data_IF_198996651137
#
_entry.id   IF_198996651137
#
_cell.length_a   1.000
_cell.length_b   1.000
_cell.length_c   1.000
_cell.angle_alpha   90.00
_cell.angle_beta   90.00
_cell.angle_gamma   90.00
#
_symmetry.space_group_name_H-M   'P 1'
#
loop_
_entity.id
_entity.type
_entity.pdbx_description
1 polymer ?
#
# COMPACT_ATOMS: atom_id res chain seq x y z
N UNK A 1 -54.94 -2.89 37.79
CA UNK A 1 -53.03 -2.34 37.35
C UNK A 1 -51.76 -2.21 38.22
N UNK A 2 -52.09 -3.56 38.80
CA UNK A 2 -50.82 -3.58 40.02
C UNK A 2 -49.76 -4.97 39.49
N UNK A 3 -49.37 -5.22 38.51
CA UNK A 3 -49.04 -6.18 38.08
C UNK A 3 -47.23 -5.75 37.09
N UNK A 4 -47.05 -4.36 37.52
CA UNK A 4 -46.28 -3.75 36.93
C UNK A 4 -44.82 -3.69 37.98
N UNK A 5 -45.02 -3.13 39.15
CA UNK A 5 -44.18 -2.58 40.17
C UNK A 5 -44.11 -3.35 40.82
N UNK A 6 -43.81 -4.86 40.58
CA UNK A 6 -43.43 -5.92 41.71
C UNK A 6 -42.30 -6.86 40.57
N UNK A 7 -42.24 -6.36 39.19
CA UNK A 7 -40.99 -6.90 38.59
C UNK A 7 -39.58 -5.71 38.60
N UNK A 8 -39.86 -4.61 39.33
CA UNK A 8 -38.69 -3.67 39.44
C UNK A 8 -37.57 -3.98 40.99
N UNK A 9 -38.52 -4.58 41.48
CA UNK A 9 -37.97 -4.37 43.26
C UNK A 9 -37.35 -5.57 43.35
N UNK A 10 -36.88 -6.84 42.05
CA UNK A 10 -35.81 -7.70 42.91
C UNK A 10 -34.42 -7.60 41.66
N UNK A 11 -33.65 -6.48 41.98
CA UNK A 11 -32.69 -6.44 41.42
C UNK A 11 -31.39 -7.02 42.62
N UNK A 12 -31.23 -7.98 42.74
CA UNK A 12 -29.87 -7.87 43.41
C UNK A 12 -28.64 -7.62 42.44
N UNK A 13 -28.05 -6.31 43.26
CA UNK A 13 -26.56 -5.86 42.75
C UNK A 13 -25.87 -6.69 42.95
N UNK A 14 -25.84 -6.79 41.53
CA UNK A 14 -24.46 -7.30 40.81
C UNK A 14 -23.86 -7.40 39.72
N UNK A 15 -23.07 -6.84 39.73
CA UNK A 15 -21.94 -6.53 38.20
C UNK A 15 -22.19 -5.02 37.11
N UNK A 16 -21.33 -4.24 37.86
CA UNK A 16 -20.75 -3.74 37.02
C UNK A 16 -20.10 -3.66 36.02
N UNK A 17 -20.44 -4.71 35.32
CA UNK A 17 -19.51 -5.30 33.82
C UNK A 17 -20.53 -5.50 33.06
N UNK A 18 -22.23 -5.51 32.96
CA UNK A 18 -22.88 -5.40 31.96
C UNK A 18 -22.92 -4.21 30.79
N UNK A 19 -22.89 -2.93 31.36
CA UNK A 19 -22.63 -1.61 30.56
C UNK A 19 -21.72 -1.49 29.31
N UNK A 20 -20.19 -2.21 29.36
CA UNK A 20 -19.03 -2.02 29.19
C UNK A 20 -19.44 -3.08 27.52
N UNK A 21 -20.53 -3.71 27.12
CA UNK A 21 -20.30 -4.83 26.11
C UNK A 21 -21.49 -4.33 24.75
N UNK A 22 -22.12 -3.43 25.69
CA UNK A 22 -22.68 -2.89 24.37
C UNK A 22 -22.82 -1.26 24.20
N UNK A 23 -21.48 -1.00 25.01
CA UNK A 23 -20.83 0.09 24.46
C UNK A 23 -20.02 0.08 23.37
N UNK A 24 -19.88 -1.41 23.25
CA UNK A 24 -18.29 -1.25 22.49
C UNK A 24 -18.64 -1.58 21.42
N UNK A 25 -20.06 -2.54 21.01
CA UNK A 25 -20.49 -3.08 19.68
C UNK A 25 -20.97 -1.31 19.11
N UNK A 26 -21.96 -0.61 19.99
CA UNK A 26 -22.19 0.42 19.31
C UNK A 26 -20.97 1.26 18.80
N UNK A 27 -19.58 1.92 19.51
CA UNK A 27 -18.72 2.38 18.94
C UNK A 27 -18.25 1.94 17.89
N UNK A 28 -18.40 0.57 17.46
CA UNK A 28 -17.38 0.01 16.29
C UNK A 28 -18.86 -0.19 15.51
N UNK A 29 -19.84 0.28 15.25
CA UNK A 29 -20.63 0.10 14.55
C UNK A 29 -20.60 1.51 13.72
N UNK A 30 -20.42 2.87 15.03
CA UNK A 30 -20.49 3.99 14.96
C UNK A 30 -19.11 4.49 13.83
N UNK A 31 -18.01 3.89 13.99
CA UNK A 31 -16.91 3.66 13.58
C UNK A 31 -17.14 3.52 12.13
N UNK A 32 -17.57 2.20 11.97
CA UNK A 32 -17.61 1.30 10.49
C UNK A 32 -18.45 2.45 9.91
N UNK A 33 -19.68 2.79 10.10
CA UNK A 33 -20.67 3.65 9.82
C UNK A 33 -20.06 5.89 9.57
N UNK A 34 -19.08 5.60 10.01
CA UNK A 34 -18.08 6.85 9.77
C UNK A 34 -16.81 6.65 8.57
N UNK A 35 -16.22 5.28 8.37
CA UNK A 35 -15.20 4.97 7.50
C UNK A 35 -16.19 4.98 6.35
N UNK A 36 -17.78 4.36 6.32
CA UNK A 36 -18.47 4.04 4.83
C UNK A 36 -18.87 5.67 4.68
N UNK A 37 -18.89 6.14 5.24
CA UNK A 37 -19.42 7.90 5.19
C UNK A 37 -18.36 9.13 4.50
N UNK A 38 -17.15 8.21 4.43
CA UNK A 38 -16.04 8.89 4.29
C UNK A 38 -16.18 9.93 3.49
N UNK A 39 -15.94 11.01 3.16
CA UNK A 39 -16.27 12.10 2.10
C UNK A 39 -15.16 12.06 1.57
N UNK A 40 -15.29 12.52 -0.37
CA UNK A 40 -14.06 12.35 -1.10
C UNK A 40 -13.31 13.53 -0.81
N UNK A 41 -11.69 13.57 -0.63
CA UNK A 41 -10.78 14.48 -0.61
C UNK A 41 -11.63 15.60 -0.95
N UNK A 42 -11.43 16.84 -0.57
CA UNK A 42 -12.02 18.07 -1.10
C UNK A 42 -10.74 18.39 -1.76
N UNK A 43 -9.38 18.31 -1.87
CA UNK A 43 -8.42 18.51 -2.89
C UNK A 43 -7.32 17.21 -3.05
N UNK A 44 -6.50 17.71 -3.54
CA UNK A 44 -5.37 16.64 -3.95
C UNK A 44 -4.26 17.86 -4.62
N UNK A 45 -3.22 16.76 -4.32
CA UNK A 45 -2.11 17.79 -4.72
C UNK A 45 -1.82 16.72 -6.44
N UNK A 46 -1.02 18.00 -7.34
CA UNK A 46 -0.91 17.51 -8.71
C UNK A 46 0.32 17.77 -9.34
N UNK A 47 0.72 16.98 -10.51
CA UNK A 47 2.05 18.06 -11.11
C UNK A 47 1.53 18.66 -12.79
N UNK A 48 2.40 19.70 -12.35
CA UNK A 48 2.18 20.55 -14.08
C UNK A 48 2.97 19.61 -15.14
N UNK A 49 2.83 18.75 -16.31
CA UNK A 49 2.99 18.40 -16.99
C UNK A 49 4.64 18.99 -17.65
N UNK A 50 4.27 20.66 -17.61
CA UNK A 50 4.66 21.11 -18.48
C UNK A 50 6.08 22.05 -17.65
N UNK A 51 5.96 22.89 -16.48
CA UNK A 51 6.94 23.11 -15.79
C UNK A 51 7.25 22.51 -14.10
N UNK A 52 7.28 20.89 -14.04
CA UNK A 52 7.38 19.75 -13.32
C UNK A 52 7.23 20.40 -11.78
N UNK A 53 6.12 21.67 -11.60
CA UNK A 53 5.87 22.05 -10.68
C UNK A 53 4.36 21.60 -9.50
N UNK A 54 4.42 21.50 -8.24
CA UNK A 54 3.15 20.66 -7.97
C UNK A 54 2.60 21.84 -7.27
N UNK A 55 1.26 21.45 -7.72
CA UNK A 55 0.48 22.37 -6.89
C UNK A 55 -1.24 21.30 -6.31
N UNK A 56 -1.62 22.58 -5.56
CA UNK A 56 -3.10 21.97 -5.05
C UNK A 56 -3.94 22.41 -5.47
N UNK A 57 -5.18 21.33 -6.00
CA UNK A 57 -6.70 21.75 -6.99
C UNK A 57 -7.49 20.70 -5.99
N UNK A 58 -9.18 21.43 -6.22
CA UNK A 58 -10.09 20.41 -6.15
C UNK A 58 -9.84 19.16 -6.68
N UNK A 59 -10.12 18.29 -5.87
CA UNK A 59 -10.42 16.62 -6.20
C UNK A 59 -10.82 16.44 -7.55
N UNK A 60 -11.96 17.01 -8.15
CA UNK A 60 -13.11 17.05 -8.95
C UNK A 60 -11.64 17.21 -10.58
N UNK A 61 -10.88 18.66 -10.32
CA UNK A 61 -10.34 19.11 -10.96
C UNK A 61 -9.02 18.79 -11.31
N UNK A 62 -8.99 17.53 -10.71
CA UNK A 62 -6.92 16.83 -11.26
C UNK A 62 -6.97 16.20 -12.49
N UNK A 63 -7.39 16.41 -13.39
CA UNK A 63 -7.50 16.36 -15.04
C UNK A 63 -7.59 17.67 -15.73
N UNK A 64 -8.45 18.55 -14.90
CA UNK A 64 -8.53 19.90 -15.44
C UNK A 64 -8.32 20.99 -14.71
N UNK A 65 -6.93 21.16 -15.17
CA UNK A 65 -6.25 22.52 -14.17
C UNK A 65 -5.56 23.82 -15.00
N UNK A 66 -5.86 24.83 -15.15
CA UNK A 66 -4.70 25.84 -15.30
C UNK A 66 -3.80 25.73 -14.52
N UNK A 67 -1.74 25.90 -14.94
CA UNK A 67 -0.85 26.08 -14.47
C UNK A 67 -0.56 26.92 -13.28
N UNK A 68 -1.08 27.46 -11.96
CA UNK A 68 -0.60 28.66 -11.45
C UNK A 68 0.78 29.45 -11.80
N UNK A 69 1.79 28.43 -12.21
CA UNK A 69 3.46 29.20 -12.56
C UNK A 69 3.75 29.23 -14.24
N UNK A 70 2.57 28.51 -14.80
CA UNK A 70 3.25 28.66 -16.64
C UNK A 70 2.08 28.81 -17.27
N UNK A 71 0.93 28.96 -16.51
CA UNK A 71 -0.39 29.01 -17.42
C UNK A 71 -0.75 28.05 -18.15
N UNK A 72 -0.08 26.97 -18.75
CA UNK A 72 -0.13 25.73 -19.64
C UNK A 72 -1.25 24.94 -18.71
N UNK A 73 -2.35 24.62 -19.48
CA UNK A 73 -3.65 23.99 -19.27
C UNK A 73 -3.25 22.00 -19.17
N UNK A 74 -3.78 21.59 -17.87
CA UNK A 74 -3.04 20.28 -17.30
C UNK A 74 -4.56 19.15 -17.04
N UNK A 75 -5.05 18.99 -18.56
CA UNK A 75 -5.74 17.73 -19.02
C UNK A 75 -5.73 17.13 -19.87
N UNK A 76 -5.71 15.68 -20.00
CA UNK A 76 -5.65 14.83 -20.38
C UNK A 76 -6.63 13.42 -20.97
N UNK A 77 -6.42 13.14 -22.50
CA UNK A 77 -7.38 11.87 -22.40
C UNK A 77 -6.98 10.83 -22.33
N UNK A 78 -7.18 9.71 -22.35
CA UNK A 78 -5.77 8.58 -21.77
C UNK A 78 -5.13 7.61 -23.23
N UNK A 79 -5.25 8.52 -24.38
CA UNK A 79 -4.55 8.58 -25.87
C UNK A 79 -3.70 9.46 -25.76
N UNK A 80 -3.76 10.64 -24.41
CA UNK A 80 -2.42 11.44 -24.60
C UNK A 80 -3.07 13.41 -25.04
N UNK A 81 -4.20 13.11 -26.16
CA UNK A 81 -4.53 14.30 -26.20
C UNK A 81 -5.19 15.23 -24.97
N UNK A 82 -5.70 16.72 -25.27
CA UNK A 82 -6.05 17.11 -24.51
C UNK A 82 -7.65 16.82 -24.42
N UNK A 83 -7.70 17.05 -23.20
CA UNK A 83 -9.37 16.60 -22.77
C UNK A 83 -10.43 18.14 -23.05
N UNK A 84 -10.04 18.90 -23.83
CA UNK A 84 -10.54 19.53 -24.32
C UNK A 84 -10.34 20.35 -25.74
N UNK A 85 -10.91 21.38 -26.27
CA UNK A 85 -9.90 21.64 -27.70
C UNK A 85 -9.59 23.08 -26.87
N UNK A 86 -8.22 23.24 -27.53
CA UNK A 86 -7.55 24.70 -27.17
C UNK A 86 -7.54 25.43 -29.21
N UNK A 87 -8.41 26.58 -29.07
CA UNK A 87 -8.65 27.67 -29.51
C UNK A 87 -7.18 28.17 -30.14
N UNK A 88 -6.21 28.26 -29.11
CA UNK A 88 -5.05 28.83 -29.61
C UNK A 88 -4.17 27.75 -30.58
N UNK A 89 -4.45 26.81 -30.22
CA UNK A 89 -3.40 25.53 -30.83
C UNK A 89 -3.58 25.62 -32.86
N UNK A 90 -5.31 26.17 -32.91
CA UNK A 90 -5.04 26.33 -34.69
C UNK A 90 -5.27 27.49 -34.99
N UNK A 91 -5.69 28.48 -34.01
CA UNK A 91 -5.98 30.31 -34.22
C UNK A 91 -4.57 31.10 -34.02
N UNK A 92 -3.66 31.59 -34.91
CA UNK A 92 -2.74 32.19 -34.50
C UNK A 92 -3.40 33.23 -33.16
N UNK A 93 -4.42 34.03 -33.83
CA UNK A 93 -4.37 35.45 -32.79
C UNK A 93 -5.31 35.18 -31.64
N UNK A 94 -5.36 33.91 -31.28
CA UNK A 94 -5.23 33.44 -29.74
C UNK A 94 -4.47 33.00 -28.91
N UNK A 95 -3.32 33.23 -29.95
CA UNK A 95 -1.74 33.01 -29.19
C UNK A 95 -1.51 34.14 -28.28
N UNK A 96 -0.81 34.23 -27.41
CA UNK A 96 -0.66 35.45 -26.26
C UNK A 96 0.91 35.78 -27.04
N UNK A 97 0.97 36.80 -27.26
CA UNK A 97 2.44 37.64 -27.63
C UNK A 97 2.99 37.56 -26.61
N UNK A 98 4.05 36.30 -26.84
CA UNK A 98 5.09 36.06 -25.63
C UNK A 98 6.60 37.47 -26.26
N UNK A 99 5.89 38.95 -25.54
CA UNK A 99 7.01 39.56 -25.56
C UNK A 99 8.05 38.82 -24.63
N UNK A 100 9.27 38.56 -24.93
CA UNK A 100 10.17 38.12 -23.57
C UNK A 100 11.04 39.03 -22.84
N UNK A 101 9.64 39.01 -21.88
CA UNK A 101 10.84 40.07 -20.65
C UNK A 101 11.27 39.27 -19.81
N UNK A 102 12.22 40.19 -19.78
CA UNK A 102 13.43 39.14 -19.06
C UNK A 102 13.20 38.89 -17.44
N UNK A 103 12.79 37.53 -17.49
CA UNK A 103 12.74 37.65 -15.33
C UNK A 103 13.85 37.94 -14.52
N UNK A 104 13.97 38.48 -13.78
CA UNK A 104 14.66 39.44 -12.80
C UNK A 104 14.93 38.42 -11.97
N UNK A 105 16.05 37.00 -12.27
CA UNK A 105 16.65 36.30 -11.43
C UNK A 105 16.72 35.31 -11.95
N UNK A 106 16.49 34.50 -13.06
CA UNK A 106 16.39 33.62 -14.23
C UNK A 106 17.80 33.43 -14.17
N UNK A 107 18.81 32.40 -14.30
CA UNK A 107 19.86 32.04 -14.28
C UNK A 107 20.03 31.86 -15.82
N UNK A 108 21.05 32.74 -16.28
CA UNK A 108 21.19 33.31 -18.02
C UNK A 108 21.08 31.73 -18.38
N UNK A 109 19.80 31.62 -19.53
CA UNK A 109 19.07 31.18 -20.14
C UNK A 109 20.29 30.74 -21.37
N UNK A 110 21.16 29.34 -21.75
CA UNK A 110 21.52 28.88 -22.20
C UNK A 110 21.78 29.49 -23.43
N UNK A 111 22.43 30.53 -23.88
CA UNK A 111 22.73 31.42 -25.38
C UNK A 111 21.32 30.74 -26.25
N UNK A 112 20.52 31.49 -26.67
CA UNK A 112 20.27 31.33 -27.69
C UNK A 112 20.18 30.23 -29.07
N UNK A 113 19.14 29.54 -29.23
CA UNK A 113 19.74 28.52 -30.12
C UNK A 113 20.56 28.66 -31.39
N UNK A 114 21.54 27.81 -31.54
CA UNK A 114 22.43 28.01 -32.12
C UNK A 114 21.58 27.68 -33.77
N UNK A 115 21.01 28.74 -34.89
CA UNK A 115 20.13 28.79 -35.62
C UNK A 115 21.25 27.51 -36.91
N UNK A 116 20.34 26.51 -37.03
CA UNK A 116 20.47 25.82 -38.13
C UNK A 116 21.81 27.03 -39.50
N UNK A 117 21.35 28.00 -39.75
CA UNK A 117 21.87 28.76 -40.38
C UNK A 117 23.61 29.28 -40.11
N UNK A 118 23.70 29.13 -39.35
CA UNK A 118 24.99 29.25 -38.33
C UNK A 118 25.85 28.32 -38.30
N UNK A 119 24.99 27.02 -38.14
CA UNK A 119 25.97 25.42 -37.52
C UNK A 119 26.63 25.21 -39.41
N UNK A 120 25.62 25.18 -40.46
CA UNK A 120 25.26 24.81 -41.88
C UNK A 120 25.89 25.44 -42.75
N UNK A 121 26.82 25.00 -43.92
CA UNK A 121 27.30 25.36 -44.86
C UNK A 121 25.37 25.84 -45.63
N UNK A 122 25.50 26.32 -46.43
CA UNK A 122 24.00 27.22 -47.23
C UNK A 122 23.66 26.04 -48.38
N UNK A 123 24.16 25.17 -48.76
CA UNK A 123 23.83 24.13 -49.42
C UNK A 123 23.32 22.90 -48.31
N UNK A 124 23.52 22.60 -47.13
CA UNK A 124 23.54 21.87 -46.02
C UNK A 124 22.15 22.33 -45.36
N UNK A 125 21.67 23.83 -45.36
CA UNK A 125 20.92 24.33 -44.60
C UNK A 125 19.52 24.43 -45.42
N UNK A 126 19.63 24.50 -46.37
CA UNK A 126 18.76 24.44 -47.93
C UNK A 126 18.12 22.67 -48.12
N UNK A 127 18.89 21.87 -48.20
CA UNK A 127 18.49 20.48 -47.87
C UNK A 127 18.29 20.17 -46.61
N UNK A 128 18.14 20.46 -45.61
CA UNK A 128 17.55 20.49 -44.11
C UNK A 128 15.88 20.96 -44.13
N UNK A 129 16.26 22.34 -45.35
CA UNK A 129 14.90 22.75 -45.33
C UNK A 129 13.55 22.06 -46.24
N UNK A 130 14.77 21.66 -47.07
CA UNK A 130 13.44 20.95 -48.31
C UNK A 130 13.20 19.52 -47.63
N UNK A 131 14.18 18.71 -47.09
CA UNK A 131 13.66 17.89 -46.44
C UNK A 131 12.43 18.17 -45.69
N UNK A 132 12.40 18.99 -44.66
CA UNK A 132 11.14 19.45 -43.54
C UNK A 132 10.21 19.81 -44.68
N UNK A 133 10.06 20.23 -45.21
CA UNK A 133 8.81 20.45 -46.56
C UNK A 133 8.58 19.37 -46.97
N UNK A 134 9.37 18.67 -47.48
CA UNK A 134 8.70 17.34 -47.95
C UNK A 134 8.52 15.87 -46.89
N UNK A 135 8.76 16.13 -46.43
CA UNK A 135 8.40 15.54 -44.94
C UNK A 135 6.84 16.26 -44.33
N UNK A 136 6.99 17.36 -44.17
CA UNK A 136 5.45 17.74 -43.88
C UNK A 136 4.42 18.07 -44.48
N UNK A 137 4.52 17.70 -46.28
CA UNK A 137 4.16 17.34 -47.33
C UNK A 137 3.36 15.93 -47.27
N UNK A 138 3.94 14.85 -46.95
CA UNK A 138 4.47 13.51 -46.84
C UNK A 138 2.20 13.39 -46.49
N UNK A 139 1.88 12.62 -47.80
CA UNK A 139 0.66 11.82 -47.33
C UNK A 139 0.57 10.05 -47.88
N UNK A 140 0.34 9.86 -46.94
CA UNK A 140 0.56 8.02 -47.05
C UNK A 140 -0.51 8.04 -48.48
N UNK A 141 -0.27 6.60 -48.92
CA UNK A 141 -0.73 5.62 -49.71
C UNK A 141 -2.07 5.12 -49.48
N UNK A 142 -1.87 4.39 -48.12
CA UNK A 142 -2.62 3.82 -47.09
C UNK A 142 -2.52 4.37 -45.41
N UNK A 143 -3.61 4.45 -45.48
CA UNK A 143 -3.49 5.13 -43.69
C UNK A 143 -3.38 3.99 -43.00
N UNK A 144 -3.50 2.48 -43.01
CA UNK A 144 -3.58 1.51 -42.23
C UNK A 144 -1.58 1.07 -42.12
N UNK A 145 -0.71 1.41 -43.19
CA UNK A 145 0.16 1.24 -43.22
C UNK A 145 1.55 2.55 -43.05
N UNK A 146 0.71 3.78 -42.65
CA UNK A 146 1.12 5.12 -42.26
C UNK A 146 2.83 4.72 -41.83
N UNK A 147 2.58 4.20 -40.93
CA UNK A 147 4.10 4.53 -40.21
C UNK A 147 5.47 3.33 -40.74
N UNK A 148 4.73 2.32 -41.85
CA UNK A 148 6.21 1.85 -42.51
C UNK A 148 6.08 2.93 -44.19
N UNK A 149 5.11 3.74 -44.48
CA UNK A 149 4.79 3.96 -45.82
C UNK A 149 6.12 5.54 -45.03
N UNK A 150 5.72 6.14 -43.95
CA UNK A 150 6.70 7.53 -43.52
C UNK A 150 8.31 7.13 -43.21
N UNK A 151 8.43 6.06 -42.64
CA UNK A 151 9.30 5.72 -42.35
C UNK A 151 10.30 5.06 -43.60
N UNK A 152 9.55 4.91 -44.45
CA UNK A 152 10.67 4.33 -46.27
C UNK A 152 10.98 5.34 -46.75
N UNK A 153 10.04 6.55 -46.51
CA UNK A 153 10.20 7.67 -47.36
C UNK A 153 11.22 8.78 -46.42
N UNK A 154 11.23 9.00 -45.29
CA UNK A 154 12.51 9.41 -44.57
C UNK A 154 13.61 8.99 -44.46
N UNK A 155 13.93 7.80 -44.78
CA UNK A 155 15.50 7.04 -44.80
C UNK A 155 15.85 7.34 -46.65
N UNK A 156 14.68 7.47 -47.49
CA UNK A 156 15.25 8.22 -48.63
C UNK A 156 15.65 9.42 -48.79
N UNK A 157 14.50 10.41 -47.85
CA UNK A 157 15.12 11.81 -47.81
C UNK A 157 16.72 12.41 -46.75
N UNK A 158 16.67 11.39 -46.16
CA UNK A 158 18.23 11.05 -45.22
C UNK A 158 19.13 11.15 -45.93
N UNK A 159 19.27 9.96 -47.31
CA UNK A 159 20.06 9.52 -48.31
C UNK A 159 20.21 10.54 -49.04
N UNK A 160 19.04 10.99 -49.60
CA UNK A 160 18.81 12.31 -50.60
C UNK A 160 19.71 13.45 -50.24
N UNK A 161 19.24 14.13 -48.85
CA UNK A 161 19.50 15.11 -48.24
C UNK A 161 20.83 15.22 -47.10
N UNK A 162 21.48 14.36 -47.42
CA UNK A 162 22.79 13.86 -46.61
C UNK A 162 23.24 15.12 -46.09
N UNK A 163 24.41 15.30 -45.03
CA UNK A 163 25.16 16.61 -44.67
C UNK A 163 26.23 16.25 -45.27
N UNK A 164 27.11 16.96 -45.89
CA UNK A 164 28.73 17.24 -45.94
C UNK A 164 29.17 16.55 -45.14
N UNK A 165 30.37 15.76 -44.94
CA UNK A 165 31.36 15.89 -44.25
C UNK A 165 31.72 16.62 -42.93
N UNK A 166 31.89 18.09 -43.30
CA UNK A 166 31.89 19.27 -42.19
C UNK A 166 30.96 19.50 -41.71
N UNK A 167 29.79 19.25 -42.15
CA UNK A 167 28.38 19.88 -41.55
C UNK A 167 28.41 18.70 -40.64
N UNK A 168 28.24 17.45 -40.80
CA UNK A 168 27.81 16.54 -39.93
C UNK A 168 28.49 16.38 -38.92
N UNK A 169 29.83 16.63 -39.24
CA UNK A 169 31.08 16.67 -37.80
C UNK A 169 30.74 17.94 -36.68
N UNK A 170 30.41 19.50 -37.57
CA UNK A 170 29.91 20.10 -36.62
C UNK A 170 28.46 19.76 -35.85
N UNK A 171 27.33 19.40 -36.32
CA UNK A 171 26.16 19.30 -35.61
C UNK A 171 26.68 17.87 -34.54
N UNK A 172 27.32 16.99 -35.01
CA UNK A 172 27.43 15.29 -34.13
C UNK A 172 28.21 16.02 -32.90
N UNK A 173 29.40 16.95 -32.87
CA UNK A 173 30.18 17.92 -31.69
C UNK A 173 29.14 19.26 -31.34
N UNK A 174 28.17 19.98 -31.96
CA UNK A 174 27.34 20.67 -30.91
C UNK A 174 25.98 20.07 -30.34
N UNK A 175 25.86 18.77 -30.88
CA UNK A 175 24.59 17.69 -30.36
C UNK A 175 25.20 17.03 -28.54
N UNK A 176 26.81 17.00 -28.99
CA UNK A 176 27.70 16.42 -27.86
C UNK A 176 28.01 17.50 -26.68
N UNK A 177 28.22 18.41 -26.83
CA UNK A 177 28.01 19.74 -26.15
C UNK A 177 26.65 19.96 -25.54
N UNK A 178 26.03 19.81 -26.52
CA UNK A 178 24.32 20.40 -25.29
C UNK A 178 24.14 18.96 -25.09
N UNK A 179 24.24 18.04 -25.08
CA UNK A 179 23.99 16.59 -24.19
C UNK A 179 24.69 16.93 -22.68
N UNK A 180 26.18 17.00 -23.15
CA UNK A 180 27.12 17.36 -21.83
C UNK A 180 26.24 18.50 -21.01
N UNK A 181 25.52 19.38 -21.25
CA UNK A 181 25.20 20.81 -20.46
C UNK A 181 24.18 20.23 -20.02
N UNK A 182 23.31 19.71 -21.10
CA UNK A 182 21.78 19.63 -20.26
C UNK A 182 21.68 18.43 -19.40
N UNK A 183 23.10 17.30 -19.38
CA UNK A 183 23.11 16.33 -18.51
C UNK A 183 23.40 16.96 -16.84
N UNK A 184 24.50 17.98 -16.83
CA UNK A 184 24.95 18.70 -15.37
C UNK A 184 23.84 19.51 -15.22
N UNK A 185 22.63 20.13 -15.42
CA UNK A 185 21.55 20.95 -15.52
C UNK A 185 20.52 19.65 -14.99
N UNK A 186 20.35 18.69 -15.71
CA UNK A 186 19.39 17.45 -14.81
C UNK A 186 19.88 17.08 -13.44
N UNK A 187 21.78 16.87 -13.51
CA UNK A 187 21.60 16.10 -12.23
C UNK A 187 21.85 17.12 -11.28
N UNK A 188 22.09 18.70 -12.00
CA UNK A 188 21.90 19.50 -10.51
C UNK A 188 20.16 19.72 -10.37
N UNK A 189 19.52 19.41 -10.80
CA UNK A 189 17.94 19.53 -11.03
C UNK A 189 17.30 18.24 -9.99
N UNK A 190 18.30 17.11 -10.29
CA UNK A 190 17.90 15.82 -9.35
C UNK A 190 18.08 16.31 -7.88
N UNK A 191 19.44 16.66 -7.78
CA UNK A 191 20.04 16.59 -6.81
C UNK A 191 18.86 17.63 -5.72
N UNK A 192 18.71 19.15 -6.23
CA UNK A 192 17.65 19.85 -5.48
C UNK A 192 16.53 19.26 -5.50
N UNK A 193 16.05 18.53 -6.23
CA UNK A 193 14.67 17.91 -6.03
C UNK A 193 14.94 16.64 -4.46
N UNK A 194 16.06 16.34 -4.53
CA UNK A 194 16.67 15.18 -3.45
C UNK A 194 16.15 16.05 -2.05
N UNK A 195 16.79 17.07 -2.28
CA UNK A 195 17.26 18.15 -1.05
C UNK A 195 15.65 18.59 -0.07
N UNK A 196 14.67 19.14 -1.36
CA UNK A 196 13.15 19.64 -0.75
C UNK A 196 12.59 17.95 -0.76
N UNK A 197 12.84 17.25 -1.22
CA UNK A 197 12.04 15.79 -0.86
C UNK A 197 12.84 15.12 1.07
N UNK A 198 14.65 15.82 1.30
CA UNK A 198 14.90 15.32 2.14
C UNK A 198 14.46 16.19 3.44
N UNK A 199 14.27 17.85 3.14
CA UNK A 199 13.52 18.74 4.15
C UNK A 199 12.43 18.21 4.21
N UNK A 200 11.80 17.85 3.81
CA UNK A 200 10.35 17.55 3.59
C UNK A 200 10.04 15.96 4.88
N UNK A 201 10.85 14.77 3.99
CA UNK A 201 10.96 13.63 4.82
C UNK A 201 11.60 13.88 5.93
N UNK A 202 12.64 14.60 6.63
CA UNK A 202 12.79 14.93 7.78
C UNK A 202 12.65 15.53 8.82
N UNK A 203 11.60 16.93 8.39
CA UNK A 203 10.55 17.23 9.08
C UNK A 203 9.53 15.88 9.10
N UNK A 204 8.82 15.32 8.51
CA UNK A 204 8.33 14.69 8.66
C UNK A 204 8.53 12.98 9.62
N UNK A 205 10.17 12.69 9.75
CA UNK A 205 10.93 11.12 10.22
C UNK A 205 11.36 11.75 11.78
N UNK A 206 11.17 12.60 12.55
CA UNK A 206 11.40 12.86 13.63
C UNK A 206 10.33 12.62 14.34
N UNK A 207 9.12 12.12 14.21
CA UNK A 207 8.01 11.78 14.67
C UNK A 207 7.44 10.74 14.35
N UNK A 208 7.74 10.29 12.80
CA UNK A 208 6.69 9.13 11.79
C UNK A 208 7.74 7.44 12.45
N UNK A 209 8.94 7.21 12.64
CA UNK A 209 9.43 6.16 13.28
C UNK A 209 8.84 5.39 14.54
N UNK A 210 7.93 6.13 14.83
CA UNK A 210 7.51 4.95 16.39
C UNK A 210 6.29 4.31 15.88
N UNK A 211 5.40 5.45 15.15
CA UNK A 211 4.39 4.57 14.95
C UNK A 211 4.17 3.20 14.10
N UNK A 212 4.61 3.29 13.04
CA UNK A 212 4.77 2.00 12.22
C UNK A 212 5.38 0.79 12.78
N UNK A 213 6.29 0.41 13.82
CA UNK A 213 6.66 -0.09 14.62
C UNK A 213 5.65 -1.02 16.02
N UNK A 214 5.47 0.63 16.43
CA UNK A 214 3.88 0.28 17.49
C UNK A 214 2.82 -0.81 16.75
N UNK A 215 2.68 -0.23 15.39
CA UNK A 215 1.83 -1.10 15.21
C UNK A 215 1.57 -2.31 14.62
N UNK A 216 3.15 -2.74 14.16
CA UNK A 216 3.05 -4.13 13.85
C UNK A 216 3.18 -4.99 14.98
N UNK A 217 4.05 -4.24 16.07
CA UNK A 217 3.85 -4.96 17.39
C UNK A 217 2.68 -4.73 18.10
N UNK A 218 1.50 -4.26 17.74
CA UNK A 218 0.17 -4.33 18.43
C UNK A 218 -0.38 -5.65 17.79
N UNK A 219 -0.51 -5.58 16.14
CA UNK A 219 -0.72 -6.82 15.22
C UNK A 219 -0.52 -8.36 15.62
N UNK A 220 1.08 -8.49 16.02
CA UNK A 220 1.77 -9.49 16.43
C UNK A 220 1.13 -9.98 17.45
N UNK A 221 0.87 -8.51 18.65
CA UNK A 221 0.58 -9.08 20.08
C UNK A 221 -1.02 -9.67 19.74
N UNK A 222 -2.09 -9.41 18.99
CA UNK A 222 -3.41 -9.76 18.46
C UNK A 222 -3.21 -11.22 18.38
N UNK A 223 -2.41 -11.64 17.01
CA UNK A 223 -2.27 -13.02 16.70
C UNK A 223 -1.71 -13.71 18.11
N UNK A 224 -0.72 -13.35 18.87
CA UNK A 224 -0.40 -14.05 19.68
C UNK A 224 -1.55 -14.83 20.77
N UNK A 225 -2.43 -13.57 21.28
CA UNK A 225 -3.24 -13.93 21.92
C UNK A 225 -4.58 -14.55 21.23
N UNK A 226 -4.68 -14.54 20.08
CA UNK A 226 -5.77 -15.55 19.37
C UNK A 226 -4.70 -16.97 18.91
N UNK A 227 -3.43 -17.07 18.86
CA UNK A 227 -3.07 -18.63 19.06
C UNK A 227 -3.35 -19.03 20.08
N UNK A 228 -3.10 -18.48 21.57
CA UNK A 228 -2.95 -19.05 23.21
C UNK A 228 -4.22 -19.37 23.02
N UNK A 229 -5.87 -18.58 23.04
CA UNK A 229 -6.89 -18.99 22.87
C UNK A 229 -6.99 -20.40 21.95
N UNK A 230 -6.82 -20.42 20.65
CA UNK A 230 -6.65 -21.79 20.08
C UNK A 230 -5.90 -22.89 20.63
N UNK A 231 -4.82 -22.49 20.78
CA UNK A 231 -3.59 -23.55 21.99
C UNK A 231 -5.11 -24.26 22.91
N UNK A 232 -5.46 -23.17 23.76
CA UNK A 232 -6.39 -23.76 25.01
C UNK A 232 -7.63 -24.16 24.57
N UNK A 233 -8.23 -23.91 23.81
CA UNK A 233 -9.39 -24.70 23.08
C UNK A 233 -9.00 -26.02 22.46
N UNK A 234 -7.66 -26.10 22.10
CA UNK A 234 -7.03 -27.78 21.41
C UNK A 234 -6.61 -28.66 22.73
N UNK A 235 -5.95 -28.16 23.50
CA UNK A 235 -5.64 -28.86 24.98
C UNK A 235 -6.66 -28.92 25.95
N UNK A 236 -7.51 -27.75 26.22
CA UNK A 236 -8.72 -28.25 27.10
C UNK A 236 -7.64 -28.37 28.22
N UNK A 237 -8.28 -29.56 29.39
CA UNK A 237 -7.65 -29.35 30.58
C UNK A 237 -6.17 -30.01 30.78
N UNK A 238 -5.53 -30.78 29.70
CA UNK A 238 -4.45 -31.35 29.16
C UNK A 238 -3.42 -29.98 29.80
N UNK A 239 -2.41 -30.06 30.54
CA UNK A 239 -1.37 -29.19 30.65
C UNK A 239 -0.38 -29.23 29.67
N UNK A 240 0.22 -28.74 28.58
CA UNK A 240 0.73 -29.06 27.37
C UNK A 240 2.14 -28.85 27.79
N UNK A 241 2.65 -28.66 29.37
CA UNK A 241 3.61 -28.56 30.10
C UNK A 241 4.11 -29.61 31.29
N UNK A 242 2.61 -30.85 31.24
CA UNK A 242 3.00 -31.79 31.92
C UNK A 242 3.71 -32.73 31.24
N UNK A 243 4.87 -33.67 32.11
CA UNK A 243 5.21 -34.80 31.14
C UNK A 243 3.80 -35.95 31.59
N UNK A 244 3.07 -36.39 30.78
CA UNK A 244 2.17 -37.29 31.38
C UNK A 244 2.61 -38.58 31.31
N UNK A 245 2.71 -39.78 32.31
CA UNK A 245 2.77 -41.22 32.36
C UNK A 245 2.05 -41.68 30.79
N UNK A 246 2.54 -42.67 30.16
CA UNK A 246 2.31 -43.27 29.27
C UNK A 246 1.79 -44.65 30.09
N UNK A 247 0.16 -45.18 30.72
CA UNK A 247 0.24 -46.36 30.76
C UNK A 247 0.62 -47.31 29.94
N UNK A 248 1.32 -48.38 30.64
CA UNK A 248 1.62 -49.72 30.12
C UNK A 248 0.60 -49.97 29.16
N UNK A 249 0.86 -50.94 27.74
CA UNK A 249 -0.29 -51.61 26.94
C UNK A 249 -0.28 -52.73 27.77
N UNK A 250 -1.48 -53.08 27.85
CA UNK A 250 -2.12 -54.33 27.89
C UNK A 250 -2.35 -55.52 26.75
N UNK A 251 -1.56 -56.38 26.48
CA UNK A 251 -1.81 -57.59 25.21
C UNK A 251 -2.84 -58.56 25.99
N UNK A 252 -3.26 -59.35 24.37
CA UNK A 252 -3.76 -59.11 23.21
C UNK A 252 -5.10 -59.67 23.08
N UNK A 253 -5.75 -59.90 21.96
CA UNK A 253 -5.12 -60.68 21.36
C UNK A 253 -5.28 -61.15 19.62
N UNK A 254 -4.43 -61.63 19.30
CA UNK A 254 -4.35 -62.12 17.66
C UNK A 254 -5.07 -62.08 16.50
N UNK A 255 -4.80 -61.57 15.37
CA UNK A 255 -5.05 -61.20 14.34
C UNK A 255 -4.51 -60.65 12.79
N UNK A 256 -3.94 -61.38 12.32
CA UNK A 256 -2.93 -60.76 11.14
C UNK A 256 -3.84 -59.53 10.22
N UNK A 257 -2.88 -58.97 10.21
CA UNK A 257 -3.26 -58.17 8.65
C UNK A 257 -2.40 -57.04 8.44
N UNK A 258 -1.42 -56.54 7.33
CA UNK A 258 -0.38 -55.65 6.92
C UNK A 258 -1.02 -54.15 6.99
N UNK A 259 -0.61 -53.34 7.52
CA UNK A 259 -0.88 -51.90 7.12
C UNK A 259 0.36 -51.25 7.82
N UNK A 260 0.82 -50.17 6.79
CA UNK A 260 2.02 -48.95 7.20
C UNK A 260 1.77 -48.32 8.16
N UNK A 261 2.86 -47.26 8.55
CA UNK A 261 3.06 -46.51 10.13
C UNK A 261 2.91 -45.36 9.47
N UNK A 262 1.61 -44.41 9.72
CA UNK A 262 1.21 -42.99 9.84
C UNK A 262 2.08 -42.42 10.60
N UNK A 263 3.55 -41.91 10.05
CA UNK A 263 4.67 -41.31 11.02
C UNK A 263 4.61 -39.84 11.02
N UNK A 264 2.94 -39.30 11.17
CA UNK A 264 2.78 -37.72 10.52
C UNK A 264 2.69 -36.57 11.59
N UNK A 265 2.28 -36.89 13.29
CA UNK A 265 1.89 -36.28 14.14
C UNK A 265 2.68 -36.37 15.54
N UNK A 266 3.43 -37.67 15.26
CA UNK A 266 4.66 -37.75 16.97
C UNK A 266 5.81 -36.80 16.56
N UNK A 267 6.07 -36.98 15.74
CA UNK A 267 7.74 -35.81 15.18
C UNK A 267 7.44 -34.39 15.92
N UNK A 268 6.20 -33.67 16.20
CA UNK A 268 5.94 -32.41 16.27
C UNK A 268 5.76 -32.09 17.65
N UNK A 269 5.62 -33.57 18.02
CA UNK A 269 5.28 -33.05 19.99
C UNK A 269 6.80 -33.57 20.18
N UNK A 270 7.49 -34.51 20.22
CA UNK A 270 9.07 -34.99 20.54
C UNK A 270 9.85 -33.77 20.69
N UNK A 271 9.68 -32.91 19.98
CA UNK A 271 10.30 -31.03 18.86
C UNK A 271 9.96 -30.25 19.90
N UNK A 272 8.70 -30.23 20.33
CA UNK A 272 8.46 -29.47 21.55
C UNK A 272 8.65 -29.67 22.52
N UNK A 273 8.82 -30.92 22.99
CA UNK A 273 9.10 -31.88 24.31
C UNK A 273 10.33 -31.31 24.44
N UNK A 274 11.24 -31.60 23.61
CA UNK A 274 12.95 -31.28 23.39
C UNK A 274 13.19 -29.87 23.47
N UNK A 275 12.47 -28.54 23.04
CA UNK A 275 12.62 -27.11 23.53
C UNK A 275 12.11 -26.73 24.49
N UNK A 276 11.35 -27.38 25.42
CA UNK A 276 10.80 -27.14 26.56
C UNK A 276 11.87 -27.72 27.20
N UNK A 277 12.53 -28.60 27.23
CA UNK A 277 13.85 -29.32 28.22
C UNK A 277 15.04 -28.38 28.12
N UNK A 278 15.35 -27.14 27.10
CA UNK A 278 16.60 -26.05 26.68
C UNK A 278 15.85 -24.78 28.33
N UNK A 279 14.36 -24.59 28.01
CA UNK A 279 14.18 -23.95 29.11
C UNK A 279 14.66 -23.90 30.71
N UNK A 280 15.13 -22.50 31.44
CA UNK A 280 15.31 -22.25 32.46
C UNK A 280 13.84 -22.72 33.74
N UNK A 281 14.35 -23.96 34.76
CA UNK A 281 13.04 -23.84 35.40
C UNK A 281 12.02 -23.43 36.04
N UNK A 282 13.21 -21.51 35.95
CA UNK A 282 12.12 -20.32 36.62
C UNK A 282 11.08 -20.19 35.42
N UNK A 283 11.54 -20.56 34.15
CA UNK A 283 10.91 -19.49 33.01
C UNK A 283 9.62 -20.74 32.89
N UNK A 284 9.75 -22.25 32.94
CA UNK A 284 8.65 -22.55 32.78
C UNK A 284 7.49 -22.46 33.80
N UNK A 285 8.25 -22.72 34.98
CA UNK A 285 7.22 -21.92 36.15
C UNK A 285 6.02 -21.20 36.10
N UNK A 286 6.82 -19.71 35.45
CA UNK A 286 5.92 -18.61 35.13
C UNK A 286 5.35 -18.62 33.96
N UNK A 287 6.02 -19.67 32.84
CA UNK A 287 4.73 -20.08 31.64
C UNK A 287 3.33 -21.09 32.20
N UNK A 288 3.83 -22.25 32.93
CA UNK A 288 2.56 -22.53 33.52
C UNK A 288 1.74 -21.59 34.33
N UNK A 289 1.82 -20.90 34.94
CA UNK A 289 1.42 -19.85 35.90
C UNK A 289 0.35 -19.43 34.86
N UNK A 290 0.81 -18.72 34.15
CA UNK A 290 0.55 -17.48 32.95
C UNK A 290 -0.38 -18.24 32.29
N UNK A 291 -0.14 -19.54 31.61
CA UNK A 291 -1.11 -20.43 31.11
C UNK A 291 -2.59 -20.98 32.01
N UNK A 292 -2.36 -20.83 33.18
CA UNK A 292 -3.64 -21.16 33.69
C UNK A 292 -4.47 -20.25 34.07
N UNK A 293 -3.85 -18.71 34.16
CA UNK A 293 -4.38 -17.65 33.89
C UNK A 293 -4.76 -17.65 33.28
N UNK A 294 -4.28 -17.24 32.10
CA UNK A 294 -5.39 -17.22 30.92
C UNK A 294 -6.14 -18.20 30.76
N UNK A 295 -6.15 -19.53 30.83
CA UNK A 295 -7.50 -20.40 30.55
C UNK A 295 -8.45 -20.30 31.33
N UNK A 296 -8.22 -19.38 33.02
CA UNK A 296 -9.20 -18.97 33.54
C UNK A 296 -9.73 -18.29 33.08
N UNK A 297 -9.37 -17.02 32.61
CA UNK A 297 -9.54 -15.54 31.75
C UNK A 297 -9.89 -15.21 30.88
N UNK A 298 -10.55 -16.19 29.87
CA UNK A 298 -10.45 -16.28 28.76
C UNK A 298 -11.33 -15.25 27.85
N UNK A 299 -12.54 -14.82 28.22
CA UNK A 299 -13.16 -13.52 28.53
C UNK A 299 -12.18 -12.45 28.19
N UNK A 300 -11.38 -12.08 28.96
CA UNK A 300 -10.21 -11.08 29.69
C UNK A 300 -9.50 -11.06 28.19
N UNK A 301 -8.48 -12.13 28.22
CA UNK A 301 -7.79 -12.32 27.24
C UNK A 301 -8.64 -12.04 25.34
N UNK A 302 -9.57 -12.58 25.29
CA UNK A 302 -10.26 -11.86 24.50
C UNK A 302 -10.76 -10.29 24.31
N UNK A 303 -11.08 -9.40 25.33
CA UNK A 303 -11.29 -8.44 25.33
C UNK A 303 -9.77 -7.36 24.92
N UNK A 304 -8.95 -8.00 25.37
CA UNK A 304 -7.26 -7.73 25.28
C UNK A 304 -7.27 -7.42 23.88
N UNK A 305 -7.16 -8.77 23.55
CA UNK A 305 -6.95 -9.07 21.79
C UNK A 305 -8.12 -7.76 20.77
N UNK A 306 -9.21 -7.64 21.68
CA UNK A 306 -10.32 -6.46 20.74
C UNK A 306 -9.58 -5.45 20.58
N UNK A 307 -8.86 -4.64 22.07
CA UNK A 307 -8.60 -3.64 22.33
C UNK A 307 -7.42 -3.01 21.73
N UNK A 308 -6.59 -4.18 21.44
CA UNK A 308 -5.29 -4.44 20.67
C UNK A 308 -5.28 -3.84 19.78
N UNK A 309 -6.46 -4.37 18.70
CA UNK A 309 -7.04 -4.24 17.31
C UNK A 309 -7.30 -2.83 17.07
N UNK A 310 -8.26 -3.01 17.84
CA UNK A 310 -8.67 -0.89 18.25
C UNK A 310 -7.50 -0.14 17.79
N UNK A 311 -6.46 -0.24 19.10
CA UNK A 311 -5.72 0.79 19.22
C UNK A 311 -4.65 0.49 18.17
N UNK A 312 -4.45 -0.61 17.38
CA UNK A 312 -3.67 -0.36 16.04
C UNK A 312 -3.87 0.60 15.26
N UNK A 313 -5.53 0.18 15.00
CA UNK A 313 -6.65 0.67 13.68
C UNK A 313 -5.83 2.60 14.10
N UNK A 314 -6.19 2.81 15.31
CA UNK A 314 -6.36 4.05 15.91
C UNK A 314 -4.98 4.72 15.66
N UNK A 315 -4.05 4.16 15.81
CA UNK A 315 -2.22 4.17 15.02
C UNK A 315 -1.88 4.24 14.16
N UNK A 316 -2.79 3.36 13.36
CA UNK A 316 -2.22 3.68 11.68
C UNK A 316 -2.61 4.70 11.41
N UNK A 317 -3.68 5.56 11.59
CA UNK A 317 -4.23 6.29 10.76
C UNK A 317 -4.61 6.09 9.44
N UNK A 318 -5.17 7.26 9.02
CA UNK A 318 -6.07 7.22 7.66
C UNK A 318 -5.45 6.67 6.73
N UNK A 319 -4.02 6.55 6.49
CA UNK A 319 -3.74 6.45 5.42
C UNK A 319 -2.95 4.47 5.24
N UNK A 320 -3.14 3.77 6.56
CA UNK A 320 -2.36 3.13 6.72
C UNK A 320 -3.60 1.77 7.32
N UNK A 321 -4.31 1.94 7.07
CA UNK A 321 -5.57 1.19 7.61
C UNK A 321 -6.07 0.28 6.38
N UNK A 322 -5.95 -1.05 6.72
CA UNK A 322 -6.33 -1.64 5.61
C UNK A 322 -7.35 -2.40 5.56
N UNK A 323 -8.28 -2.91 5.15
CA UNK A 323 -9.68 -3.68 5.06
C UNK A 323 -9.51 -5.06 5.77
N UNK A 324 -8.15 -5.22 6.24
CA UNK A 324 -8.12 -6.22 7.03
C UNK A 324 -7.95 -6.35 8.14
N UNK A 325 -7.49 -5.18 8.79
CA UNK A 325 -7.45 -4.77 9.89
C UNK A 325 -8.97 -4.45 10.74
N UNK A 326 -9.94 -4.17 9.95
CA UNK A 326 -11.43 -3.95 10.11
C UNK A 326 -12.05 -5.55 10.38
N UNK A 327 -11.54 -6.09 8.73
CA UNK A 327 -12.24 -7.57 9.21
C UNK A 327 -11.57 -8.38 10.59
N UNK A 328 -10.61 -8.09 11.01
CA UNK A 328 -9.91 -8.35 12.36
C UNK A 328 -10.59 -8.09 13.32
N UNK A 329 -10.85 -7.12 13.68
CA UNK A 329 -11.04 -6.23 14.64
C UNK A 329 -12.91 -6.54 14.85
N UNK A 330 -13.60 -7.03 13.53
CA UNK A 330 -15.02 -7.25 13.44
C UNK A 330 -15.08 -9.47 14.30
N UNK A 331 -14.24 -9.88 14.11
CA UNK A 331 -14.00 -11.37 14.74
C UNK A 331 -13.72 -11.17 16.09
N UNK A 332 -12.63 -10.28 16.28
CA UNK A 332 -12.29 -10.53 17.45
C UNK A 332 -13.82 -9.80 18.46
N UNK A 333 -14.31 -8.76 17.94
CA UNK A 333 -15.92 -8.70 18.78
C UNK A 333 -16.91 -10.01 18.37
N UNK A 334 -17.15 -10.49 17.46
CA UNK A 334 -17.92 -11.71 17.49
C UNK A 334 -17.06 -12.57 18.26
N UNK A 335 -15.79 -12.84 18.39
CA UNK A 335 -15.34 -13.89 19.44
C UNK A 335 -15.97 -13.30 20.88
N UNK A 336 -15.79 -11.79 21.32
CA UNK A 336 -16.31 -11.65 22.75
C UNK A 336 -17.46 -12.32 22.94
N UNK A 337 -18.53 -11.69 22.22
CA UNK A 337 -19.87 -11.61 22.01
C UNK A 337 -20.63 -13.25 22.33
N UNK A 338 -19.98 -14.10 21.65
CA UNK A 338 -19.72 -15.57 21.91
C UNK A 338 -18.93 -16.21 23.59
N UNK A 339 -18.37 -15.43 23.76
CA UNK A 339 -17.86 -15.82 25.40
C UNK A 339 -18.98 -15.18 26.32
N UNK A 340 -19.28 -14.13 25.92
CA UNK A 340 -20.18 -13.30 27.07
C UNK A 340 -22.06 -14.50 26.58
N UNK A 341 -21.94 -14.62 25.25
CA UNK A 341 -23.07 -14.91 25.13
C UNK A 341 -22.97 -16.73 26.49
N UNK A 342 -21.85 -17.23 26.05
CA UNK A 342 -21.84 -18.50 26.99
C UNK A 342 -22.03 -17.93 28.39
N UNK A 343 -21.31 -17.21 28.95
CA UNK A 343 -21.76 -16.73 30.55
C UNK A 343 -23.09 -16.15 31.14
N UNK A 344 -24.08 -15.80 30.14
CA UNK A 344 -25.20 -15.48 29.98
C UNK A 344 -26.10 -16.70 29.71
N UNK A 345 -25.81 -17.79 29.28
CA UNK A 345 -26.68 -19.23 28.80
C UNK A 345 -26.20 -20.20 30.06
N UNK A 346 -25.39 -20.28 31.27
CA UNK A 346 -25.29 -20.94 32.17
C UNK A 346 -26.02 -21.93 32.77
N UNK A 347 -27.28 -21.85 31.95
CA UNK A 347 -28.40 -23.48 31.80
C UNK A 347 -27.63 -24.57 31.25
N UNK A 348 -27.59 -24.51 30.13
CA UNK A 348 -26.56 -25.59 29.07
C UNK A 348 -26.25 -25.29 27.96
N UNK A 349 -24.63 -25.22 28.14
CA UNK A 349 -23.83 -24.56 26.71
C UNK A 349 -24.20 -25.43 25.86
N UNK A 350 -24.70 -24.82 24.29
CA UNK A 350 -24.90 -25.83 23.47
C UNK A 350 -24.06 -26.16 22.93
N UNK A 351 -23.25 -27.35 21.92
CA UNK A 351 -22.73 -28.06 21.37
C UNK A 351 -21.95 -27.29 19.85
N UNK A 352 -22.57 -26.98 19.75
CA UNK A 352 -22.60 -25.63 18.29
C UNK A 352 -21.85 -24.22 18.51
N UNK A 353 -22.04 -24.26 19.69
CA UNK A 353 -21.38 -22.46 20.18
C UNK A 353 -19.77 -22.91 20.58
N UNK A 354 -19.10 -24.21 21.21
CA UNK A 354 -18.04 -24.30 21.16
C UNK A 354 -17.23 -24.94 19.84
N UNK A 355 -17.99 -25.46 18.87
CA UNK A 355 -17.90 -25.26 17.32
C UNK A 355 -17.74 -23.95 16.70
N UNK A 356 -18.34 -23.14 16.88
CA UNK A 356 -18.66 -22.02 16.31
C UNK A 356 -17.64 -20.99 17.46
N UNK A 357 -17.41 -20.98 18.57
CA UNK A 357 -16.18 -19.80 19.14
C UNK A 357 -14.72 -20.73 18.16
N UNK A 358 -14.45 -21.85 18.11
CA UNK A 358 -13.06 -22.88 17.57
C UNK A 358 -13.48 -22.27 16.17
N UNK A 359 -14.21 -22.21 15.24
CA UNK A 359 -14.09 -21.64 13.96
C UNK A 359 -13.68 -19.88 13.75
N UNK A 360 -14.64 -19.11 14.96
CA UNK A 360 -14.55 -18.09 14.64
C UNK A 360 -12.90 -17.65 15.35
N UNK A 361 -12.20 -18.48 16.41
CA UNK A 361 -10.91 -18.21 16.75
C UNK A 361 -9.31 -18.86 15.50
N UNK A 362 -10.29 -20.45 14.60
CA UNK A 362 -9.02 -20.31 13.91
C UNK A 362 -9.18 -19.20 12.49
N UNK A 363 -10.26 -18.66 12.15
CA UNK A 363 -10.39 -17.32 11.15
C UNK A 363 -9.73 -16.26 11.84
N UNK A 364 -10.22 -15.61 13.05
CA UNK A 364 -9.38 -14.91 13.70
C UNK A 364 -7.73 -15.08 13.44
N UNK A 365 -7.12 -16.14 13.57
CA UNK A 365 -5.31 -16.48 13.46
C UNK A 365 -5.30 -16.01 12.60
N UNK A 366 -5.99 -16.87 11.29
CA UNK A 366 -5.54 -16.77 9.74
C UNK A 366 -5.04 -15.39 9.44
N UNK A 367 -6.64 -14.45 9.84
CA UNK A 367 -6.89 -12.80 9.47
C UNK A 367 -5.48 -12.09 10.21
N UNK A 368 -5.14 -12.67 11.04
CA UNK A 368 -3.68 -12.02 12.70
C UNK A 368 -2.97 -12.14 11.61
N UNK A 369 -2.54 -12.96 11.00
CA UNK A 369 -1.71 -13.63 10.21
C UNK A 369 -1.32 -13.02 9.33
N UNK A 370 -1.94 -12.60 8.50
CA UNK A 370 -1.94 -12.50 7.16
C UNK A 370 -1.65 -10.36 7.59
N UNK A 371 -2.77 -10.28 8.50
CA UNK A 371 -2.21 -8.92 9.00
C UNK A 371 -0.85 -7.89 9.66
N UNK A 372 -0.33 -9.45 10.28
CA UNK A 372 1.02 -9.10 10.77
C UNK A 372 2.15 -9.53 9.67
N UNK A 373 2.05 -10.95 8.88
CA UNK A 373 3.10 -10.16 7.78
C UNK A 373 2.87 -9.70 6.57
N UNK A 374 1.93 -9.41 6.19
CA UNK A 374 1.72 -7.88 5.09
C UNK A 374 2.28 -6.90 5.06
N UNK A 375 2.50 -6.96 6.63
CA UNK A 375 3.32 -5.24 7.17
C UNK A 375 4.84 -5.19 6.70
N UNK A 376 5.55 -6.14 6.21
CA UNK A 376 6.76 -6.82 6.07
C UNK A 376 7.77 -6.23 4.31
N UNK A 377 6.07 -6.10 3.99
CA UNK A 377 6.08 -6.29 1.88
C UNK A 377 6.01 -4.88 1.50
N UNK A 378 5.71 -3.45 2.43
CA UNK A 378 5.30 -2.28 1.95
C UNK A 378 6.45 -1.26 2.33
N UNK A 379 7.88 -1.61 2.65
CA UNK A 379 8.81 -0.92 2.77
C UNK A 379 9.90 -0.76 2.39
N UNK A 380 9.35 -1.77 0.58
CA UNK A 380 10.11 -1.35 -0.01
C UNK A 380 10.33 -0.26 -1.20
N UNK A 381 11.37 0.45 -1.04
CA UNK A 381 11.03 1.63 -1.56
C UNK A 381 10.48 1.65 -2.79
N UNK A 382 9.38 2.13 -3.24
CA UNK A 382 9.46 2.12 -4.69
C UNK A 382 9.95 2.88 -5.52
N UNK A 383 10.99 1.99 -5.99
CA UNK A 383 11.93 1.97 -7.12
C UNK A 383 11.21 2.51 -8.21
N UNK A 384 11.15 4.04 -8.10
CA UNK A 384 11.20 4.63 -9.64
C UNK A 384 11.64 3.72 -10.99
N UNK A 385 10.68 3.43 -11.43
CA UNK A 385 11.32 2.94 -12.75
C UNK A 385 11.31 3.68 -13.56
N UNK A 386 12.78 4.23 -14.08
CA UNK A 386 13.26 4.78 -15.01
C UNK A 386 12.12 4.26 -16.82
N UNK A 387 11.14 4.95 -17.63
CA UNK A 387 10.38 4.52 -17.99
C UNK A 387 11.71 4.13 -19.24
N UNK A 388 11.79 3.03 -19.59
CA UNK A 388 12.94 2.70 -20.73
C UNK A 388 12.23 3.30 -22.09
N UNK A 389 13.17 4.37 -22.34
CA UNK A 389 13.12 4.56 -23.55
C UNK A 389 13.68 3.40 -24.52
N UNK A 390 12.47 3.11 -25.51
CA UNK A 390 12.69 1.91 -26.33
C UNK A 390 13.98 2.60 -27.12
N UNK A 391 15.09 1.76 -27.19
CA UNK A 391 16.26 1.83 -28.20
C UNK A 391 15.68 2.27 -29.62
N UNK A 392 15.87 3.16 -30.13
CA UNK A 392 15.73 3.25 -31.65
C UNK A 392 17.17 2.31 -32.19
N UNK A 393 16.80 1.63 -33.39
CA UNK A 393 17.55 0.82 -33.63
C UNK A 393 17.78 0.92 -34.80
#
# INVERSE_FOLDING_TARGET
MEGMSALLARCPTAGLAGGLGVTACAAAGVLLYRIARRTKPTHTTVNCWFCSQDTVVPYGNRNCWDCPHCEQYNGFQENGDYNKPIPAQYMEHLNHVVSSAPNPGAPTQPQQWVSSQVLLCRRCSHHQTTKIKQLAAFAPRDEGRYDEEIEVYRHHLEQMYKLCRPCQAAVEHYIKHQNRQLRALLLSHQFKRREVDQSHTQSFCSSAVKAPVQVIMLRALAFLACAFLLATALYGTSDPFTPGITLPPALPPSGNGSATPDNGTATGAEGWRQLLGLLPEHVTEKLREAWAFGQSHQTGVVALGLLTCLLAMLLAGHIRLRRVDAFSACLWALLLALHLAEQYLQADSPSWLDTLKFSTMSLCCLVGFTAAVATKKATGSRRFRPRRSEKQQ
#
